data_IF_561737575904
#
_entry.id   IF_561737575904
#
_cell.length_a   1.000
_cell.length_b   1.000
_cell.length_c   1.000
_cell.angle_alpha   90.00
_cell.angle_beta   90.00
_cell.angle_gamma   90.00
#
_symmetry.space_group_name_H-M   'P 1'
#
loop_
_entity.id
_entity.type
_entity.pdbx_description
1 polymer ?
#
# COMPACT_ATOMS: atom_id res chain seq x y z
N UNK A 1 -22.74 15.01 -14.34
CA UNK A 1 -22.75 12.87 -14.06
C UNK A 1 -21.26 13.09 -13.76
N UNK A 2 -20.82 12.37 -12.23
CA UNK A 2 -19.45 12.19 -11.93
C UNK A 2 -19.18 10.90 -12.35
N UNK A 3 -18.48 11.01 -13.54
CA UNK A 3 -17.30 9.90 -14.34
C UNK A 3 -16.82 9.51 -13.10
N UNK A 4 -17.46 8.18 -12.79
CA UNK A 4 -16.77 7.25 -11.87
C UNK A 4 -15.57 6.58 -12.87
N UNK A 5 -14.79 6.91 -12.98
CA UNK A 5 -13.30 6.18 -13.44
C UNK A 5 -13.42 4.65 -13.13
N UNK A 6 -14.07 4.20 -14.09
CA UNK A 6 -13.71 2.89 -13.70
C UNK A 6 -12.51 1.80 -14.53
N UNK A 7 -11.77 1.31 -14.26
CA UNK A 7 -10.51 0.81 -14.49
C UNK A 7 -10.81 -0.55 -15.15
N UNK A 8 -9.96 -1.64 -16.42
CA UNK A 8 -9.59 -2.55 -16.06
C UNK A 8 -8.45 -2.54 -17.37
N UNK A 9 -8.07 -4.13 -17.16
CA UNK A 9 -6.88 -4.34 -18.13
C UNK A 9 -5.76 -3.29 -17.59
N UNK A 10 -5.11 -3.45 -16.76
CA UNK A 10 -3.90 -3.03 -16.77
C UNK A 10 -2.71 -4.11 -15.62
N UNK A 11 -1.42 -3.56 -16.34
CA UNK A 11 -0.15 -4.35 -15.28
C UNK A 11 0.86 -3.63 -14.59
N UNK A 12 0.67 -3.84 -13.16
CA UNK A 12 1.49 -2.80 -12.02
C UNK A 12 2.45 -3.60 -11.57
N UNK A 13 3.79 -3.20 -12.01
CA UNK A 13 5.18 -3.46 -11.91
C UNK A 13 5.51 -2.78 -10.74
N UNK A 14 6.40 -3.03 -9.55
CA UNK A 14 7.58 -2.44 -8.80
C UNK A 14 8.62 -2.88 -8.61
N UNK A 15 9.51 -2.06 -8.45
CA UNK A 15 11.30 -1.94 -8.78
C UNK A 15 11.59 -1.24 -7.75
N UNK A 16 13.08 -2.22 -7.19
CA UNK A 16 13.79 -1.72 -6.39
C UNK A 16 14.99 -0.38 -6.86
N UNK A 17 15.36 -0.04 -6.43
CA UNK A 17 16.08 0.94 -6.48
C UNK A 17 17.31 0.41 -7.59
N UNK A 18 17.93 -0.97 -7.78
CA UNK A 18 18.64 -1.15 -8.93
C UNK A 18 18.14 -1.00 -10.39
N UNK A 19 17.10 -1.29 -9.84
CA UNK A 19 15.93 -1.72 -10.99
C UNK A 19 15.06 -2.80 -11.42
N UNK A 20 15.12 -3.38 -10.42
CA UNK A 20 15.39 -5.07 -10.94
C UNK A 20 13.19 -4.93 -10.23
N UNK A 21 13.15 -5.65 -11.17
CA UNK A 21 11.32 -5.93 -10.63
C UNK A 21 11.08 -7.25 -9.95
N UNK A 22 10.39 -6.48 -8.61
CA UNK A 22 10.53 -7.03 -7.23
C UNK A 22 8.91 -7.36 -6.86
N UNK A 23 7.80 -6.87 -7.74
CA UNK A 23 6.30 -7.26 -7.69
C UNK A 23 5.95 -7.40 -8.99
N UNK A 24 4.64 -8.03 -9.37
CA UNK A 24 4.32 -7.78 -10.50
C UNK A 24 2.30 -8.12 -10.21
N UNK A 25 1.63 -7.23 -10.38
CA UNK A 25 0.70 -7.59 -10.82
C UNK A 25 -0.19 -7.42 -12.01
N UNK A 26 -1.05 -7.97 -12.67
CA UNK A 26 -2.25 -8.14 -13.87
C UNK A 26 -3.35 -8.29 -13.42
N UNK A 27 -4.06 -6.89 -13.71
CA UNK A 27 -5.54 -7.27 -13.44
C UNK A 27 -6.24 -8.44 -14.43
N UNK A 28 -6.66 -9.10 -13.80
CA UNK A 28 -7.71 -10.28 -14.50
C UNK A 28 -8.93 -10.28 -13.48
N UNK A 29 -9.92 -8.80 -13.48
CA UNK A 29 -11.08 -8.79 -13.38
C UNK A 29 -11.49 -8.59 -14.81
N UNK A 30 -12.65 -9.69 -15.20
CA UNK A 30 -13.36 -9.23 -16.11
C UNK A 30 -14.40 -8.39 -16.48
N UNK A 31 -14.92 -7.20 -14.88
CA UNK A 31 -15.43 -6.09 -14.74
C UNK A 31 -14.59 -5.16 -14.89
N UNK A 32 -15.51 -3.85 -14.91
CA UNK A 32 -14.52 -2.95 -14.57
C UNK A 32 -14.66 -2.46 -13.50
N UNK A 33 -13.43 -2.01 -12.18
CA UNK A 33 -13.53 -1.74 -10.82
C UNK A 33 -13.14 -0.27 -10.60
N UNK A 34 -13.81 0.37 -9.84
CA UNK A 34 -13.41 1.65 -9.14
C UNK A 34 -12.50 1.79 -8.37
N UNK A 35 -11.91 1.16 -7.42
CA UNK A 35 -10.74 0.98 -6.74
C UNK A 35 -10.46 -0.29 -6.89
N UNK A 36 -8.77 -0.26 -6.72
CA UNK A 36 -8.27 -1.43 -6.89
C UNK A 36 -7.17 -1.63 -5.27
N UNK A 37 -7.21 -2.51 -4.38
CA UNK A 37 -6.23 -2.56 -3.43
C UNK A 37 -5.51 -3.56 -3.67
N UNK A 38 -4.15 -3.42 -3.60
CA UNK A 38 -2.67 -4.24 -4.00
C UNK A 38 -2.02 -4.33 -2.62
N UNK A 39 -1.69 -5.22 -2.65
CA UNK A 39 -0.54 -5.40 -1.55
C UNK A 39 0.45 -6.64 -1.60
N UNK A 40 1.71 -6.40 -1.41
CA UNK A 40 2.35 -7.20 -0.79
C UNK A 40 3.33 -6.71 0.02
N UNK A 41 4.04 -7.54 0.61
CA UNK A 41 4.60 -7.61 2.26
C UNK A 41 6.27 -7.92 1.72
N UNK A 42 7.33 -7.15 3.11
CA UNK A 42 8.54 -7.57 2.90
C UNK A 42 9.24 -6.94 1.34
N UNK A 43 8.71 -6.26 0.55
CA UNK A 43 9.33 -5.75 -0.57
C UNK A 43 9.80 -4.37 -0.57
N UNK A 44 11.51 -4.20 -1.16
CA UNK A 44 11.90 -2.63 -1.01
C UNK A 44 11.66 -2.12 -2.03
N UNK A 45 10.44 -0.92 -2.59
CA UNK A 45 10.12 -0.56 -3.87
C UNK A 45 10.34 0.63 -3.69
N UNK A 46 10.91 1.05 -5.11
CA UNK A 46 11.80 2.82 -5.77
C UNK A 46 10.90 3.37 -6.17
N UNK A 47 10.52 2.68 -7.54
CA UNK A 47 9.37 2.99 -8.17
C UNK A 47 8.14 1.66 -8.59
N UNK A 48 6.82 2.68 -8.90
CA UNK A 48 5.84 1.94 -9.29
C UNK A 48 5.36 2.39 -10.69
N UNK A 49 5.20 1.51 -11.94
CA UNK A 49 4.79 1.33 -13.36
C UNK A 49 3.83 0.64 -13.21
N UNK A 50 2.33 1.93 -13.83
CA UNK A 50 1.39 1.57 -14.05
C UNK A 50 1.18 1.16 -15.79
N UNK A 51 0.66 0.33 -16.70
CA UNK A 51 0.89 0.16 -18.26
C UNK A 51 -0.69 -1.00 -18.38
N UNK A 52 -1.15 -0.05 -19.38
CA UNK A 52 -2.17 -0.94 -20.00
C UNK A 52 -2.06 -1.61 -20.74
N UNK A 53 -2.90 -3.00 -20.22
CA UNK A 53 -2.80 -4.22 -20.98
C UNK A 53 -3.30 -4.32 -22.56
N UNK A 54 -3.70 -3.65 -23.20
CA UNK A 54 -5.14 -3.02 -24.56
C UNK A 54 -4.66 -1.96 -24.95
N UNK A 55 -4.29 -2.19 -26.15
CA UNK A 55 -4.58 -0.74 -27.30
C UNK A 55 -5.56 0.32 -26.92
N UNK A 56 -7.18 -0.82 -26.30
CA UNK A 56 -8.25 -0.38 -26.26
C UNK A 56 -8.74 0.58 -24.57
N UNK A 57 -7.87 0.24 -24.09
CA UNK A 57 -8.16 0.83 -22.65
C UNK A 57 -6.84 2.12 -22.26
N UNK A 58 -7.62 3.07 -22.25
CA UNK A 58 -7.26 4.29 -21.67
C UNK A 58 -7.56 4.11 -19.90
N UNK A 59 -5.85 4.34 -19.39
CA UNK A 59 -5.99 4.61 -17.61
C UNK A 59 -6.13 5.90 -17.49
N UNK A 60 -7.20 6.26 -17.22
CA UNK A 60 -7.93 7.31 -15.99
C UNK A 60 -7.54 6.54 -15.01
N UNK A 61 -6.19 7.30 -14.18
CA UNK A 61 -6.63 7.39 -12.99
C UNK A 61 -6.94 8.24 -12.22
N UNK A 62 -8.11 8.54 -10.97
CA UNK A 62 -8.14 9.78 -10.23
C UNK A 62 -7.21 9.90 -8.80
N UNK A 63 -6.85 9.30 -8.12
CA UNK A 63 -6.45 8.91 -7.46
C UNK A 63 -5.57 7.83 -7.16
N UNK A 64 -4.55 7.91 -6.96
CA UNK A 64 -3.18 6.59 -6.56
C UNK A 64 -2.66 7.29 -5.25
N UNK A 65 -2.56 5.80 -4.47
CA UNK A 65 -1.91 6.03 -2.83
C UNK A 65 -1.66 5.15 -2.79
N UNK A 66 -0.06 4.87 -1.91
CA UNK A 66 1.25 4.06 -2.38
C UNK A 66 1.50 4.14 -0.26
N UNK A 67 0.99 3.26 0.15
CA UNK A 67 1.36 2.43 1.25
C UNK A 67 2.50 2.11 1.48
N UNK A 68 3.75 2.47 1.81
CA UNK A 68 5.07 1.33 2.33
C UNK A 68 4.86 1.59 3.45
N UNK A 69 6.13 0.25 4.12
CA UNK A 69 6.48 0.24 5.38
C UNK A 69 7.41 1.45 5.34
N UNK A 70 7.75 2.80 5.55
CA UNK A 70 8.24 3.24 6.25
C UNK A 70 8.64 4.71 5.39
N UNK A 71 8.20 5.47 5.63
CA UNK A 71 8.93 7.06 5.93
C UNK A 71 8.48 7.59 7.19
N UNK A 72 8.31 6.95 7.81
CA UNK A 72 7.80 7.72 9.55
C UNK A 72 9.01 7.11 10.49
N UNK A 73 9.45 7.82 11.40
CA UNK A 73 10.18 7.21 12.08
C UNK A 73 9.68 6.49 13.41
N UNK A 74 10.55 5.26 13.68
CA UNK A 74 9.96 4.06 14.37
C UNK A 74 9.26 4.11 15.26
N UNK A 75 8.42 3.86 15.09
CA UNK A 75 7.19 3.94 16.54
C UNK A 75 5.91 5.12 16.18
N UNK A 76 5.67 5.34 14.12
CA UNK A 76 4.85 6.49 14.19
C UNK A 76 4.17 5.98 12.91
N UNK A 77 2.89 5.81 12.89
CA UNK A 77 2.61 5.71 12.00
C UNK A 77 0.90 6.86 11.53
N UNK A 78 0.68 6.78 10.10
CA UNK A 78 -0.23 7.53 9.60
C UNK A 78 0.31 8.22 8.04
N UNK A 79 -0.35 9.15 7.63
CA UNK A 79 -0.04 9.50 6.34
C UNK A 79 0.94 10.51 6.63
N UNK A 80 0.82 11.24 7.78
CA UNK A 80 2.49 12.11 8.05
C UNK A 80 2.51 11.99 9.19
N UNK A 81 2.51 10.51 9.87
CA UNK A 81 3.27 9.91 10.73
C UNK A 81 2.82 10.95 12.02
N UNK A 82 1.58 10.87 12.24
CA UNK A 82 1.01 12.28 12.80
C UNK A 82 0.75 11.19 14.50
N UNK A 83 0.65 10.03 14.52
CA UNK A 83 0.28 8.84 15.17
C UNK A 83 1.17 7.98 15.59
N UNK A 84 1.40 7.46 17.18
CA UNK A 84 2.44 6.95 17.86
C UNK A 84 1.86 5.58 17.71
N UNK A 85 2.63 4.46 17.80
CA UNK A 85 2.51 2.99 17.87
C UNK A 85 2.55 2.60 19.30
N UNK A 86 1.68 1.94 19.79
CA UNK A 86 2.00 1.64 21.24
C UNK A 86 2.63 -0.14 21.14
N UNK A 87 3.32 -0.33 20.06
CA UNK A 87 3.93 -1.89 20.18
C UNK A 87 5.06 -2.17 21.13
N UNK A 88 5.22 -3.47 21.40
CA UNK A 88 6.33 -3.70 22.33
C UNK A 88 7.81 -3.47 21.44
N UNK A 89 7.85 -3.44 20.49
CA UNK A 89 8.75 -3.54 19.25
C UNK A 89 7.98 -2.41 18.05
N UNK A 90 9.04 -1.14 18.48
CA UNK A 90 8.55 0.02 17.87
C UNK A 90 9.06 0.01 16.05
N UNK A 91 9.63 -0.63 15.68
CA UNK A 91 9.82 -1.07 14.35
C UNK A 91 9.24 -2.46 13.93
N UNK A 92 8.24 -2.69 14.78
CA UNK A 92 7.18 -4.17 14.21
C UNK A 92 5.96 -3.22 13.80
N UNK A 93 5.99 -1.93 13.96
CA UNK A 93 4.46 -1.24 13.75
C UNK A 93 4.17 -1.02 12.28
N UNK A 94 2.78 -1.34 11.73
CA UNK A 94 2.61 -1.09 10.08
C UNK A 94 1.96 0.12 10.37
N UNK A 95 3.57 0.91 9.29
CA UNK A 95 3.08 2.45 8.96
C UNK A 95 1.39 3.14 8.28
N UNK A 96 0.80 1.82 7.32
CA UNK A 96 -0.08 1.95 6.84
C UNK A 96 -1.27 2.68 8.15
N UNK A 97 -1.31 1.69 9.14
CA UNK A 97 -2.62 1.34 9.99
C UNK A 97 -2.40 1.59 11.82
N UNK A 98 -0.90 1.86 12.05
CA UNK A 98 -0.64 1.49 13.49
C UNK A 98 -0.81 0.07 14.10
N UNK A 99 -1.09 -1.10 13.28
CA UNK A 99 -0.63 -1.85 13.78
C UNK A 99 0.26 -2.99 14.21
N UNK A 100 0.40 -3.60 15.32
CA UNK A 100 1.48 -4.14 15.86
C UNK A 100 1.63 -5.59 14.82
N UNK A 101 2.97 -6.04 14.12
CA UNK A 101 2.95 -7.50 13.58
C UNK A 101 3.53 -8.38 14.65
N UNK A 102 3.74 -8.09 15.69
CA UNK A 102 4.22 -8.73 17.30
C UNK A 102 3.62 -8.51 18.17
N UNK A 103 4.18 -7.94 19.15
CA UNK A 103 2.83 -7.82 20.56
C UNK A 103 2.68 -6.29 21.01
N UNK A 104 2.10 -5.86 21.41
CA UNK A 104 1.36 -4.69 22.10
C UNK A 104 2.19 -4.25 22.93
N UNK A 105 2.91 -3.04 23.49
CA UNK A 105 3.50 -2.85 24.65
C UNK A 105 2.68 -2.65 25.90
N UNK A 106 3.32 -3.10 26.97
CA UNK A 106 2.80 -3.26 28.17
C UNK A 106 1.82 -2.31 28.46
N UNK A 107 0.34 -2.80 28.71
CA UNK A 107 -0.82 -2.02 29.31
C UNK A 107 -1.87 -1.89 27.67
N UNK A 108 -1.48 -2.07 26.70
CA UNK A 108 -1.89 -2.07 25.77
C UNK A 108 -2.49 -3.05 24.76
N UNK A 109 -3.84 -3.22 23.99
CA UNK A 109 -4.47 -4.00 23.62
C UNK A 109 -5.04 -4.13 22.57
N UNK A 110 -5.46 -5.13 21.73
CA UNK A 110 -6.18 -4.63 20.64
C UNK A 110 -5.33 -4.77 19.16
N UNK A 111 -6.01 -4.68 18.13
CA UNK A 111 -5.19 -5.03 16.79
C UNK A 111 -4.34 -4.10 16.96
N UNK A 112 -4.69 -2.78 16.68
CA UNK A 112 -3.69 -1.62 16.82
C UNK A 112 -3.35 -1.09 18.16
N UNK A 113 -3.17 -1.83 19.17
CA UNK A 113 -2.88 -1.87 20.52
C UNK A 113 -3.03 -0.67 20.87
N UNK A 114 -4.05 0.44 20.82
CA UNK A 114 -4.84 1.63 21.05
C UNK A 114 -5.94 1.25 22.57
N UNK A 115 -6.32 0.53 23.05
CA UNK A 115 -7.00 0.32 23.88
C UNK A 115 -6.24 -0.73 25.55
#
# INVERSE_FOLDING_TARGET
>A
RQLQSAMRGFKLESFSEAGDVVFSYLDQHTTVQSVYNISHTHLVVSMVVITTTSLENVLHICEFEMYGDSLCPTGQYGRECEHKCNCLESDHCLVSTGRCTAECAAGYKGNDCNT
#
